data_IF_023426459679
#
_entry.id   IF_023426459679
#
_cell.length_a   1.000
_cell.length_b   1.000
_cell.length_c   1.000
_cell.angle_alpha   90.00
_cell.angle_beta   90.00
_cell.angle_gamma   90.00
#
_symmetry.space_group_name_H-M   'P 1'
#
loop_
_entity.id
_entity.type
_entity.pdbx_description
1 polymer ?
#
# COMPACT_ATOMS: atom_id res chain seq x y z
N UNK A 1 17.22 4.32 -9.57
CA UNK A 1 16.50 3.42 -9.00
C UNK A 1 16.23 2.61 -10.08
N UNK A 2 15.98 1.05 -10.00
CA UNK A 2 15.74 0.13 -11.05
C UNK A 2 13.93 0.67 -11.44
N UNK A 3 13.48 0.48 -12.88
CA UNK A 3 12.61 0.00 -13.30
C UNK A 3 11.61 -0.72 -12.28
N UNK A 4 10.40 0.12 -11.87
CA UNK A 4 9.32 -0.83 -11.32
C UNK A 4 8.28 -1.44 -12.19
N UNK A 5 8.89 -2.22 -13.46
CA UNK A 5 7.76 -3.24 -13.76
C UNK A 5 6.52 -3.78 -13.07
N UNK A 6 5.53 -4.11 -13.76
CA UNK A 6 4.02 -4.37 -13.23
C UNK A 6 3.70 -3.33 -12.31
N UNK A 7 4.05 -2.24 -11.77
CA UNK A 7 3.22 -1.03 -11.02
C UNK A 7 2.45 -0.41 -11.87
N UNK A 8 2.56 -0.76 -13.47
CA UNK A 8 1.03 -0.22 -14.16
C UNK A 8 -0.42 -1.23 -13.67
N UNK A 9 0.13 -2.33 -13.52
CA UNK A 9 -1.31 -3.54 -12.98
C UNK A 9 -1.66 -3.21 -11.51
N UNK A 10 -0.75 -2.67 -10.74
CA UNK A 10 -0.82 -2.10 -9.66
C UNK A 10 -1.85 -1.01 -9.06
N UNK A 11 -1.47 0.03 -10.76
CA UNK A 11 -2.45 0.81 -10.43
C UNK A 11 -3.87 0.95 -11.16
N UNK A 12 -3.96 -0.26 -12.35
CA UNK A 12 -4.58 0.01 -12.96
C UNK A 12 -6.24 -1.22 -11.76
N UNK A 13 -5.37 -2.18 -11.07
CA UNK A 13 -5.88 -2.80 -10.43
C UNK A 13 -6.81 -1.78 -8.72
N UNK A 14 -6.06 -1.29 -8.32
CA UNK A 14 -6.42 -0.22 -7.11
C UNK A 14 -7.55 0.32 -8.09
N UNK A 15 -7.48 1.01 -8.84
CA UNK A 15 -8.27 2.21 -9.96
C UNK A 15 -9.46 1.40 -9.77
N UNK A 16 -9.45 0.56 -10.31
CA UNK A 16 -11.02 -0.56 -10.35
C UNK A 16 -11.26 -0.78 -9.15
N UNK A 17 -10.94 -1.43 -8.30
CA UNK A 17 -11.28 -1.45 -6.89
C UNK A 17 -11.43 -0.55 -6.57
N UNK A 18 -11.45 0.57 -6.06
CA UNK A 18 -11.57 2.11 -5.18
C UNK A 18 -12.46 2.46 -6.09
N UNK A 19 -12.79 2.77 -7.56
CA UNK A 19 -14.02 3.50 -8.58
C UNK A 19 -14.93 2.07 -8.08
N UNK A 20 -14.90 0.70 -7.73
CA UNK A 20 -15.96 -0.32 -7.49
C UNK A 20 -16.76 0.39 -6.21
N UNK A 21 -15.79 0.87 -5.15
CA UNK A 21 -16.21 1.05 -3.65
C UNK A 21 -17.05 2.88 -3.56
N UNK A 22 -17.21 3.21 -5.25
CA UNK A 22 -17.35 4.73 -5.22
C UNK A 22 -16.52 5.88 -5.14
N UNK A 23 -15.39 5.38 -4.80
CA UNK A 23 -13.98 6.52 -4.95
C UNK A 23 -13.97 7.25 -6.50
N UNK A 24 -13.77 8.47 -6.00
CA UNK A 24 -13.16 9.40 -7.40
C UNK A 24 -11.78 9.20 -6.94
N UNK A 25 -11.31 8.32 -8.54
CA UNK A 25 -9.73 8.21 -8.34
C UNK A 25 -8.97 8.55 -9.61
N UNK A 26 -8.13 9.40 -8.91
CA UNK A 26 -7.15 10.51 -10.20
C UNK A 26 -5.53 9.42 -9.92
N UNK A 27 -4.89 9.01 -11.05
CA UNK A 27 -3.42 9.09 -11.18
C UNK A 27 -3.20 9.89 -11.80
N UNK A 28 -1.72 9.62 -11.48
CA UNK A 28 -0.65 10.66 -11.11
C UNK A 28 0.88 9.66 -11.63
N UNK A 29 1.39 9.65 -13.16
CA UNK A 29 1.92 8.53 -13.14
C UNK A 29 4.13 9.51 -13.08
N UNK A 30 5.05 8.91 -12.40
CA UNK A 30 5.98 9.83 -12.61
C UNK A 30 6.28 11.17 -12.37
N UNK A 31 5.54 11.94 -11.48
CA UNK A 31 6.02 13.21 -10.81
C UNK A 31 6.95 13.36 -10.06
N UNK A 32 7.63 14.77 -10.62
CA UNK A 32 8.81 15.28 -10.33
C UNK A 32 8.55 15.52 -8.42
N UNK A 33 10.04 15.56 -7.68
CA UNK A 33 9.74 16.27 -6.47
C UNK A 33 8.73 17.58 -6.28
N UNK A 34 9.28 18.29 -7.66
CA UNK A 34 8.62 19.81 -7.09
C UNK A 34 7.04 19.61 -7.71
N UNK A 35 6.28 18.91 -8.23
CA UNK A 35 5.16 18.68 -8.66
C UNK A 35 4.11 17.74 -7.93
N UNK A 36 4.62 16.80 -7.33
CA UNK A 36 4.19 15.54 -6.37
C UNK A 36 3.75 16.46 -5.09
N UNK A 37 4.40 17.46 -4.78
CA UNK A 37 3.71 18.69 -3.18
C UNK A 37 2.97 19.22 -3.84
N UNK A 38 2.45 19.71 -4.79
CA UNK A 38 2.21 21.02 -5.90
C UNK A 38 0.65 19.89 -5.79
N UNK A 39 0.57 18.70 -6.59
CA UNK A 39 -0.64 17.84 -6.26
C UNK A 39 -1.40 17.70 -5.51
N UNK A 40 -0.60 17.15 -4.12
CA UNK A 40 -0.90 16.53 -2.62
C UNK A 40 -1.45 17.79 -1.87
N UNK A 41 -0.92 18.86 -2.64
CA UNK A 41 -1.16 20.38 -1.48
C UNK A 41 -2.64 20.96 -2.40
N UNK A 42 -2.98 20.78 -3.90
CA UNK A 42 -4.15 20.94 -4.48
C UNK A 42 -5.20 20.28 -4.01
N UNK A 43 -4.91 18.78 -3.45
CA UNK A 43 -5.96 18.10 -2.80
C UNK A 43 -6.08 18.20 -1.66
N UNK A 44 -5.22 18.60 -0.36
CA UNK A 44 -5.60 19.20 0.55
C UNK A 44 -6.10 20.42 0.46
N UNK A 45 -5.94 21.20 -0.22
CA UNK A 45 -6.89 22.17 -0.41
C UNK A 45 -8.23 22.38 -0.40
N UNK A 46 -8.60 21.21 -1.46
CA UNK A 46 -9.92 21.19 -1.87
C UNK A 46 -10.98 21.06 -1.00
N UNK A 47 -12.25 21.43 -1.24
CA UNK A 47 -13.40 21.05 -0.50
C UNK A 47 -13.59 19.46 -0.33
N UNK A 48 -13.39 19.17 0.77
CA UNK A 48 -14.03 17.45 1.31
C UNK A 48 -15.25 17.70 2.07
N UNK A 49 -16.01 18.38 2.24
CA UNK A 49 -17.60 18.75 2.72
C UNK A 49 -18.13 17.12 2.36
N UNK A 50 -18.14 17.11 1.26
CA UNK A 50 -19.61 15.85 0.57
C UNK A 50 -18.44 15.03 0.90
N UNK A 51 -17.33 14.56 0.62
CA UNK A 51 -16.84 13.23 1.07
C UNK A 51 -16.55 12.75 2.44
N UNK A 52 -17.03 11.03 2.63
CA UNK A 52 -16.53 10.35 3.33
C UNK A 52 -15.28 10.40 4.19
N UNK A 53 -14.19 9.89 3.05
CA UNK A 53 -13.09 9.45 3.50
C UNK A 53 -12.01 10.46 2.43
N UNK A 54 -10.49 10.24 2.82
CA UNK A 54 -9.51 10.10 1.72
C UNK A 54 -8.84 9.34 1.73
N UNK A 55 -8.14 9.16 0.35
CA UNK A 55 -7.50 7.88 0.31
C UNK A 55 -6.66 8.35 -0.78
N UNK A 56 -5.07 8.00 -0.30
CA UNK A 56 -3.88 8.47 -1.28
C UNK A 56 -3.07 7.15 -1.11
N UNK A 57 -2.57 6.88 -2.55
CA UNK A 57 -1.60 5.73 -2.75
C UNK A 57 -0.27 6.34 -3.15
N UNK A 58 1.00 5.43 -2.67
CA UNK A 58 1.65 5.82 -3.12
C UNK A 58 2.42 4.97 -4.01
N UNK A 59 2.71 4.52 -5.10
CA UNK A 59 3.36 3.04 -5.79
C UNK A 59 4.52 3.43 -6.22
N UNK A 60 5.71 3.54 -5.14
CA UNK A 60 6.63 4.27 -5.94
C UNK A 60 8.40 3.21 -4.56
N UNK A 61 9.58 3.77 -4.93
CA UNK A 61 10.51 3.00 -4.19
C UNK A 61 10.38 4.29 -3.18
N UNK A 62 10.99 3.46 -2.01
CA UNK A 62 11.28 4.38 -0.38
C UNK A 62 12.22 4.16 0.62
N UNK A 63 12.52 4.91 1.09
CA UNK A 63 13.81 4.61 2.06
C UNK A 63 13.66 5.33 3.11
N UNK A 64 12.98 4.50 4.35
CA UNK A 64 12.98 4.88 5.56
C UNK A 64 11.62 5.97 5.93
N UNK A 65 11.47 7.12 6.41
CA UNK A 65 10.21 8.12 6.36
C UNK A 65 10.08 9.00 5.02
N UNK A 66 10.71 8.22 3.69
CA UNK A 66 11.01 8.84 2.15
C UNK A 66 10.08 8.24 1.67
N UNK A 67 9.79 8.51 0.52
CA UNK A 67 8.86 7.84 -0.51
C UNK A 67 9.87 8.76 -1.88
N UNK A 68 10.61 7.94 -3.17
CA UNK A 68 11.03 8.79 -3.83
C UNK A 68 9.90 9.00 -4.99
N UNK A 69 10.17 10.08 -5.26
CA UNK A 69 9.45 11.01 -6.87
C UNK A 69 10.39 10.57 -7.87
N UNK A 70 9.94 11.18 -9.30
CA UNK A 70 10.71 11.19 -10.05
C UNK A 70 12.33 11.28 -10.25
N UNK A 71 13.01 12.04 -9.57
CA UNK A 71 14.35 12.81 -9.49
C UNK A 71 14.41 13.01 -8.04
N UNK A 72 14.14 13.09 -7.29
CA UNK A 72 14.41 12.62 -5.84
C UNK A 72 13.58 12.01 -4.66
N UNK A 73 14.14 12.42 -3.40
CA UNK A 73 13.02 11.57 -2.41
C UNK A 73 12.36 12.65 -1.33
N UNK A 74 11.20 12.50 -1.09
CA UNK A 74 10.15 13.28 -0.24
C UNK A 74 9.85 13.03 1.14
N UNK A 75 10.33 13.64 2.12
CA UNK A 75 9.56 12.70 3.55
C UNK A 75 7.71 12.68 3.32
N UNK A 76 7.52 11.21 3.74
CA UNK A 76 5.54 10.87 3.98
C UNK A 76 5.59 11.86 4.92
N UNK A 77 5.90 12.63 5.90
CA UNK A 77 5.28 13.32 6.83
C UNK A 77 5.21 14.82 6.29
N UNK A 78 5.83 15.18 5.42
CA UNK A 78 5.77 16.52 4.55
C UNK A 78 4.30 16.44 3.61
N UNK A 79 4.02 15.43 3.10
CA UNK A 79 2.93 14.95 2.27
C UNK A 79 1.70 14.95 3.22
N UNK A 80 1.91 13.92 4.30
CA UNK A 80 0.39 13.15 5.14
C UNK A 80 0.14 14.41 6.15
N UNK A 81 1.06 15.34 6.14
CA UNK A 81 0.79 16.85 7.90
C UNK A 81 -0.16 17.26 6.93
N UNK A 82 -0.19 17.42 5.37
CA UNK A 82 -0.78 18.85 4.73
C UNK A 82 -2.61 18.50 5.33
N UNK A 83 -3.03 17.30 5.57
CA UNK A 83 -4.30 16.52 5.95
C UNK A 83 -4.83 16.50 7.01
N UNK A 84 -3.64 16.99 8.12
CA UNK A 84 -3.96 17.25 9.54
C UNK A 84 -5.20 18.62 10.01
N UNK A 85 -5.79 18.33 10.72
CA UNK A 85 -6.92 18.87 11.09
C UNK A 85 -6.88 20.72 11.03
N UNK A 86 -5.78 21.50 11.55
CA UNK A 86 -5.47 22.53 11.31
C UNK A 86 -5.44 22.89 9.61
N UNK A 87 -4.60 22.14 8.97
CA UNK A 87 -5.17 22.51 7.41
C UNK A 87 -5.70 22.10 7.00
N UNK A 88 -6.50 20.71 6.71
CA UNK A 88 -7.58 20.39 6.19
C UNK A 88 -8.59 20.10 6.69
N UNK A 89 -9.59 21.51 6.86
CA UNK A 89 -10.78 21.29 8.10
C UNK A 89 -11.83 20.56 7.72
N UNK A 90 -12.11 20.20 6.46
CA UNK A 90 -13.24 19.66 6.07
C UNK A 90 -13.14 17.99 5.74
N UNK A 91 -12.10 17.80 6.17
CA UNK A 91 -11.43 16.27 6.36
C UNK A 91 -11.39 15.92 8.25
N UNK A 92 -11.48 16.85 8.91
CA UNK A 92 -11.50 16.41 10.40
C UNK A 92 -12.75 15.60 10.82
N UNK A 93 -12.37 14.35 11.43
CA UNK A 93 -13.49 13.62 11.59
C UNK A 93 -13.56 12.60 10.77
N UNK A 94 -12.89 12.70 9.34
CA UNK A 94 -13.22 11.37 8.40
C UNK A 94 -11.73 10.76 8.26
N UNK A 95 -11.75 9.70 7.85
CA UNK A 95 -10.78 8.60 7.39
C UNK A 95 -9.63 9.00 6.57
N UNK A 96 -8.44 9.62 7.03
CA UNK A 96 -7.29 9.57 6.30
C UNK A 96 -6.28 8.39 5.72
N UNK A 97 -6.95 7.76 4.72
CA UNK A 97 -5.87 6.40 4.44
C UNK A 97 -4.84 6.88 3.49
N UNK A 98 -3.70 6.21 3.84
CA UNK A 98 -2.28 6.17 3.15
C UNK A 98 -1.97 5.15 3.07
N UNK A 99 -1.93 4.52 1.84
CA UNK A 99 -1.29 3.17 0.99
C UNK A 99 -0.08 3.44 0.54
N UNK A 100 0.76 2.66 1.11
CA UNK A 100 2.80 3.29 0.74
C UNK A 100 3.06 1.61 0.66
N UNK A 101 2.89 1.22 -0.41
CA UNK A 101 3.96 -0.13 -0.73
C UNK A 101 4.99 0.11 -1.12
N UNK A 102 5.88 0.55 -0.39
CA UNK A 102 7.37 1.22 -0.26
C UNK A 102 8.27 0.39 0.65
N UNK A 103 9.30 0.09 0.04
CA UNK A 103 10.39 -0.07 1.17
C UNK A 103 10.98 1.06 1.79
N UNK A 104 11.12 0.18 3.50
CA UNK A 104 11.41 2.00 4.43
C UNK A 104 13.11 1.50 5.31
N UNK A 105 13.76 0.42 4.58
CA UNK A 105 15.48 0.25 4.91
C UNK A 105 15.71 -0.79 4.91
N UNK A 106 17.01 -1.36 5.21
CA UNK A 106 17.57 -2.41 4.55
C UNK A 106 17.92 -3.68 5.86
N UNK A 107 17.06 -3.67 6.62
CA UNK A 107 16.96 -4.28 7.82
C UNK A 107 16.28 -5.92 7.48
N UNK A 108 16.87 -7.13 7.86
CA UNK A 108 16.31 -8.14 7.45
C UNK A 108 16.15 -9.14 8.52
N UNK A 109 14.50 -9.48 8.97
CA UNK A 109 14.43 -10.44 9.24
C UNK A 109 14.59 -12.29 8.84
N UNK A 110 14.93 -12.79 9.91
CA UNK A 110 15.46 -14.31 9.59
C UNK A 110 14.27 -15.08 9.59
N UNK A 111 13.85 -15.81 8.40
CA UNK A 111 12.58 -16.42 8.16
C UNK A 111 12.37 -17.81 9.53
N UNK A 112 11.18 -18.03 10.11
CA UNK A 112 11.09 -19.01 10.42
C UNK A 112 10.15 -19.97 10.21
N UNK A 113 10.43 -20.91 9.96
CA UNK A 113 9.52 -21.77 9.69
C UNK A 113 7.88 -22.43 10.16
N UNK A 114 6.69 -21.90 9.73
CA UNK A 114 5.54 -22.53 10.66
C UNK A 114 5.81 -24.21 10.16
N UNK A 115 5.11 -24.63 11.65
CA UNK A 115 5.20 -26.22 11.94
C UNK A 115 4.13 -27.09 10.80
N UNK A 116 3.55 -26.16 10.22
CA UNK A 116 2.09 -26.27 9.26
C UNK A 116 2.47 -26.35 7.91
N UNK A 117 2.83 -27.24 7.00
CA UNK A 117 2.26 -27.07 5.55
C UNK A 117 2.34 -28.52 4.73
N UNK A 118 1.23 -28.09 4.13
CA UNK A 118 0.51 -29.24 3.36
C UNK A 118 0.98 -28.66 1.72
N UNK A 119 1.79 -29.48 1.41
CA UNK A 119 2.54 -28.98 -0.08
C UNK A 119 1.18 -29.38 -1.00
N UNK A 120 1.28 -28.43 -1.81
CA UNK A 120 0.37 -28.86 -3.51
C UNK A 120 1.31 -28.19 -4.50
N UNK A 121 2.12 -28.95 -5.42
CA UNK A 121 2.78 -28.53 -6.32
C UNK A 121 1.96 -28.21 -7.73
N UNK A 122 2.21 -26.66 -8.22
CA UNK A 122 1.32 -26.68 -9.45
C UNK A 122 2.68 -26.25 -10.54
N UNK A 123 2.04 -26.63 -11.80
CA UNK A 123 2.95 -26.81 -13.27
C UNK A 123 3.33 -25.50 -13.43
N UNK A 124 4.54 -25.31 -14.61
CA UNK A 124 4.89 -24.20 -15.02
C UNK A 124 4.30 -23.71 -16.04
N UNK A 125 4.06 -22.02 -16.11
CA UNK A 125 3.66 -20.78 -17.12
C UNK A 125 4.54 -19.96 -16.84
N UNK A 126 4.62 -19.49 -18.66
CA UNK A 126 5.37 -18.31 -18.62
C UNK A 126 6.10 -18.00 -17.16
N UNK A 127 7.39 -17.38 -17.92
CA UNK A 127 8.50 -16.84 -16.56
C UNK A 127 8.30 -15.53 -15.95
N UNK A 128 7.43 -15.05 -15.41
CA UNK A 128 7.22 -13.97 -14.59
C UNK A 128 8.22 -14.06 -13.44
N UNK A 129 8.82 -12.83 -13.42
CA UNK A 129 10.44 -13.02 -12.52
C UNK A 129 9.79 -11.92 -10.91
N UNK A 130 9.93 -12.45 -10.25
CA UNK A 130 9.95 -12.09 -8.64
C UNK A 130 11.23 -10.94 -8.75
N UNK A 131 10.75 -9.68 -7.94
CA UNK A 131 12.17 -8.26 -7.74
C UNK A 131 11.97 -8.58 -6.24
N UNK A 132 12.89 -8.27 -5.61
CA UNK A 132 13.07 -7.79 -4.33
C UNK A 132 13.41 -6.54 -3.68
N UNK A 133 13.06 -5.91 -2.45
CA UNK A 133 13.50 -4.87 -2.00
C UNK A 133 13.40 -4.82 -0.50
N UNK A 134 14.67 -3.99 -0.06
CA UNK A 134 14.84 -3.86 1.90
C UNK A 134 13.04 -3.75 2.58
N UNK A 135 13.13 -3.41 3.46
CA UNK A 135 12.02 -2.74 4.53
C UNK A 135 12.23 -2.49 5.54
N UNK A 136 12.05 -1.52 6.23
CA UNK A 136 12.12 -1.10 7.94
C UNK A 136 11.31 -0.22 8.49
N UNK A 137 10.43 -0.20 9.14
CA UNK A 137 9.00 0.46 9.86
C UNK A 137 9.34 1.43 10.77
N UNK A 138 9.23 2.61 9.87
CA UNK A 138 8.99 4.12 11.43
C UNK A 138 7.82 4.15 11.24
N UNK A 139 7.26 4.31 12.47
CA UNK A 139 5.72 4.70 12.88
C UNK A 139 6.04 5.80 13.20
N UNK A 140 4.93 6.85 12.13
CA UNK A 140 5.13 7.95 12.01
C UNK A 140 3.83 8.27 12.60
N UNK A 141 3.51 9.18 14.00
CA UNK A 141 2.35 9.97 14.07
C UNK A 141 1.78 10.85 13.28
N UNK A 142 0.59 9.84 12.84
CA UNK A 142 -0.27 10.55 12.50
C UNK A 142 -1.58 11.18 12.72
N UNK A 143 -2.21 12.21 12.96
CA UNK A 143 -2.66 12.83 13.54
C UNK A 143 -4.47 11.56 13.46
N UNK A 144 -5.41 11.92 14.37
CA UNK A 144 -6.40 11.63 14.78
C UNK A 144 -6.86 11.05 13.20
N UNK A 145 -7.51 9.78 13.05
CA UNK A 145 -8.70 9.74 11.68
C UNK A 145 -7.50 9.16 10.76
N UNK A 146 -6.15 8.93 11.22
CA UNK A 146 -5.11 8.51 9.97
C UNK A 146 -5.13 7.17 10.23
N UNK A 147 -5.14 6.08 8.56
CA UNK A 147 -4.93 4.82 8.48
C UNK A 147 -3.69 5.32 7.81
N UNK A 148 -2.86 4.57 8.38
CA UNK A 148 -0.98 4.31 7.10
C UNK A 148 -0.87 2.53 6.93
N UNK A 149 -0.93 2.42 5.56
CA UNK A 149 -0.89 1.58 5.30
C UNK A 149 0.40 1.02 4.90
N UNK A 150 1.44 0.00 4.99
CA UNK A 150 2.53 -0.81 4.55
C UNK A 150 2.50 -1.90 3.72
N UNK A 151 3.24 -2.29 2.72
CA UNK A 151 3.32 -3.04 2.33
C UNK A 151 4.68 -4.59 2.89
N UNK A 152 4.90 -3.60 4.18
CA UNK A 152 6.16 -5.02 4.93
C UNK A 152 6.60 -3.92 6.37
N UNK A 153 6.43 -4.69 6.98
CA UNK A 153 6.72 -4.49 8.37
C UNK A 153 8.17 -4.20 8.68
N UNK A 154 8.48 -4.94 8.10
CA UNK A 154 10.50 -5.34 8.29
C UNK A 154 10.63 -6.64 7.54
N UNK A 155 11.71 -6.47 6.66
CA UNK A 155 12.27 -7.72 5.50
C UNK A 155 11.77 -6.92 4.35
N UNK A 156 11.32 -8.37 3.50
CA UNK A 156 11.71 -8.28 2.05
C UNK A 156 9.72 -7.68 1.31
N UNK A 157 10.22 -6.51 0.66
CA UNK A 157 9.39 -6.50 -0.44
C UNK A 157 9.07 -7.38 -1.48
N UNK A 158 7.44 -7.92 -2.51
CA UNK A 158 8.05 -8.48 -3.74
C UNK A 158 7.26 -8.26 -4.68
N UNK A 159 7.68 -7.78 -5.95
CA UNK A 159 6.95 -7.59 -6.66
C UNK A 159 7.20 -8.10 -7.84
N UNK A 160 6.22 -8.80 -8.99
CA UNK A 160 6.11 -9.63 -9.82
C UNK A 160 6.42 -8.17 -11.00
N UNK A 161 6.84 -8.95 -12.30
CA UNK A 161 7.30 -8.03 -13.41
C UNK A 161 5.94 -7.87 -13.96
N UNK A 162 5.20 -8.89 -14.50
CA UNK A 162 3.80 -8.43 -14.89
C UNK A 162 2.67 -8.36 -14.04
N UNK A 163 2.23 -9.30 -12.94
CA UNK A 163 1.24 -9.19 -12.03
C UNK A 163 1.19 -7.73 -10.85
N UNK A 164 2.47 -6.89 -10.69
CA UNK A 164 2.65 -6.01 -9.72
C UNK A 164 2.75 -6.65 -8.37
N UNK A 165 2.48 -6.30 -7.42
CA UNK A 165 2.89 -6.42 -6.00
C UNK A 165 2.16 -7.34 -5.49
N UNK A 166 2.63 -8.18 -4.36
CA UNK A 166 2.03 -9.30 -3.94
C UNK A 166 1.01 -8.56 -3.00
N UNK A 167 1.45 -7.11 -1.97
CA UNK A 167 0.61 -6.87 -1.32
C UNK A 167 -0.36 -6.06 -2.29
N UNK A 168 -0.36 -5.86 -3.32
CA UNK A 168 -1.28 -4.61 -4.22
C UNK A 168 -2.34 -5.46 -4.77
N UNK A 169 -1.95 -6.81 -5.10
CA UNK A 169 -2.56 -8.15 -5.55
C UNK A 169 -3.31 -8.62 -4.69
N UNK A 170 -3.25 -9.04 -3.26
CA UNK A 170 -3.90 -9.03 -2.45
C UNK A 170 -5.08 -8.58 -1.92
N UNK A 171 -4.61 -7.00 -1.62
CA UNK A 171 -5.88 -5.55 -1.50
C UNK A 171 -6.65 -5.75 -2.11
N UNK A 172 -6.21 -5.80 -3.63
CA UNK A 172 -7.09 -5.60 -4.76
C UNK A 172 -8.23 -7.17 -4.55
N UNK A 173 -7.66 -8.63 -4.24
CA UNK A 173 -8.66 -9.20 -4.17
C UNK A 173 -9.37 -9.34 -2.94
N UNK A 174 -8.86 -9.01 -1.88
CA UNK A 174 -9.63 -9.18 -0.69
C UNK A 174 -10.56 -7.62 -0.77
N UNK A 175 -10.32 -6.68 -1.13
CA UNK A 175 -11.33 -5.54 -1.64
C UNK A 175 -12.58 -5.98 -2.66
N UNK A 176 -11.93 -6.78 -3.50
CA UNK A 176 -13.02 -7.51 -4.56
C UNK A 176 -14.27 -8.12 -3.95
N UNK A 177 -13.83 -9.19 -2.57
CA UNK A 177 -14.79 -10.18 -1.76
C UNK A 177 -15.19 -9.33 -0.90
N UNK A 178 -14.59 -8.76 -0.35
CA UNK A 178 -15.35 -8.28 1.08
C UNK A 178 -15.30 -6.69 1.50
N UNK A 179 -14.37 -6.07 0.43
CA UNK A 179 -14.52 -4.16 0.44
C UNK A 179 -15.70 -3.85 0.95
N UNK A 180 -16.97 -4.00 0.35
CA UNK A 180 -18.72 -3.71 0.58
C UNK A 180 -19.22 -4.53 2.01
N UNK A 181 -18.39 -5.33 2.53
CA UNK A 181 -19.15 -5.88 3.42
C UNK A 181 -18.22 -5.84 5.07
N UNK A 182 -16.99 -6.07 5.06
CA UNK A 182 -16.03 -6.01 6.33
C UNK A 182 -16.09 -4.44 6.88
N UNK A 183 -15.29 -4.51 7.99
CA UNK A 183 -14.45 -3.37 8.55
C UNK A 183 -13.21 -3.27 7.83
N UNK A 184 -12.39 -2.05 7.26
CA UNK A 184 -11.54 -1.85 6.27
C UNK A 184 -10.80 -2.70 7.32
N UNK A 185 -10.16 -2.59 8.77
CA UNK A 185 -8.69 -3.22 9.22
C UNK A 185 -8.52 -4.32 9.32
N UNK A 186 -10.16 -4.97 9.37
CA UNK A 186 -10.23 -6.59 8.85
C UNK A 186 -9.86 -7.09 8.10
N UNK A 187 -10.47 -6.30 6.78
CA UNK A 187 -9.92 -6.66 5.70
C UNK A 187 -8.21 -6.44 5.45
N UNK A 188 -7.50 -5.72 6.26
CA UNK A 188 -5.90 -5.19 6.02
C UNK A 188 -5.67 -6.76 6.65
N UNK A 189 -5.67 -7.06 7.83
CA UNK A 189 -5.92 -7.89 8.43
C UNK A 189 -6.16 -9.25 7.31
N UNK A 190 -6.98 -9.40 6.54
CA UNK A 190 -6.88 -10.80 6.00
C UNK A 190 -5.46 -10.66 4.87
N UNK A 191 -5.26 -9.24 4.18
CA UNK A 191 -4.19 -9.35 3.54
C UNK A 191 -3.11 -9.70 4.04
N UNK A 192 -2.41 -8.77 5.35
CA UNK A 192 -1.77 -9.44 5.50
C UNK A 192 -1.52 -10.79 6.08
N UNK A 193 -2.30 -11.63 6.07
CA UNK A 193 -2.49 -13.51 6.46
C UNK A 193 -1.67 -13.75 4.91
N UNK A 194 -2.66 -13.32 3.94
CA UNK A 194 -2.47 -13.51 2.24
C UNK A 194 -0.92 -13.34 1.77
N UNK A 195 -0.37 -12.10 2.34
CA UNK A 195 0.64 -11.66 1.41
C UNK A 195 2.01 -12.84 2.67
N UNK A 196 1.48 -13.04 4.36
CA UNK A 196 2.44 -13.86 4.78
C UNK A 196 2.46 -15.16 4.89
N UNK A 197 1.94 -15.66 3.56
CA UNK A 197 1.66 -17.05 3.10
C UNK A 197 2.47 -16.83 1.37
N UNK A 198 2.35 -16.10 1.16
CA UNK A 198 3.37 -15.90 -0.53
C UNK A 198 4.50 -16.80 -0.17
N UNK A 199 4.86 -17.82 -0.52
CA UNK A 199 6.32 -18.17 -0.87
C UNK A 199 6.85 -17.95 -2.31
N UNK A 200 8.01 -17.44 -2.15
CA UNK A 200 9.07 -16.99 -3.15
C UNK A 200 9.49 -18.58 -3.75
N UNK A 201 9.11 -18.85 -4.76
CA UNK A 201 9.25 -20.56 -5.39
C UNK A 201 9.94 -20.38 -6.85
N UNK A 202 10.64 -18.76 -7.22
CA UNK A 202 11.24 -18.55 -8.11
C UNK A 202 11.80 -17.14 -8.30
N UNK A 203 12.92 -17.21 -7.77
CA UNK A 203 13.29 -15.32 -7.78
C UNK A 203 14.38 -15.51 -8.58
N UNK A 204 14.56 -13.82 -9.71
CA UNK A 204 16.08 -13.74 -9.86
C UNK A 204 16.78 -13.99 -9.05
N UNK A 205 16.82 -13.81 -7.82
CA UNK A 205 17.94 -13.73 -6.73
C UNK A 205 17.51 -14.80 -5.45
N UNK A 206 18.18 -16.03 -5.99
CA UNK A 206 18.46 -17.04 -5.30
C UNK A 206 18.29 -16.69 -3.81
N UNK A 207 18.68 -15.91 -3.04
CA UNK A 207 19.14 -15.15 -1.39
C UNK A 207 17.59 -15.13 -1.35
N UNK A 208 16.84 -14.41 -2.43
CA UNK A 208 15.22 -14.30 -2.14
C UNK A 208 14.55 -15.23 -1.76
N UNK A 209 14.46 -16.82 -2.22
CA UNK A 209 13.97 -17.80 -1.67
C UNK A 209 13.98 -18.01 0.23
N UNK A 210 12.62 -18.35 0.16
CA UNK A 210 12.16 -18.72 1.62
C UNK A 210 12.06 -17.01 2.08
N UNK A 211 12.03 -15.98 1.97
CA UNK A 211 12.14 -14.83 2.20
C UNK A 211 10.53 -14.44 2.53
N UNK A 212 9.79 -14.01 3.60
CA UNK A 212 8.45 -13.80 3.96
C UNK A 212 8.31 -12.19 3.78
N UNK A 213 7.18 -12.40 3.47
CA UNK A 213 6.84 -10.59 3.27
C UNK A 213 5.76 -10.33 4.57
N UNK A 214 5.56 -9.64 5.52
CA UNK A 214 4.23 -9.48 6.15
C UNK A 214 3.98 -8.09 6.29
N UNK A 215 3.19 -7.55 5.57
CA UNK A 215 2.37 -6.37 5.43
C UNK A 215 2.10 -5.65 7.01
N UNK A 216 1.87 -4.42 7.56
CA UNK A 216 1.22 -3.91 8.45
C UNK A 216 0.23 -2.75 8.31
N UNK A 217 -0.62 -1.88 9.18
CA UNK A 217 -1.36 -0.60 9.37
C UNK A 217 -0.85 -0.12 10.48
N UNK A 218 -1.14 1.04 10.92
CA UNK A 218 -1.14 2.05 11.79
C UNK A 218 -2.31 2.79 11.42
N UNK A 219 -3.49 2.25 12.64
CA UNK A 219 -4.22 3.12 12.75
C UNK A 219 -4.88 3.56 13.84
N UNK A 220 -4.75 5.14 13.66
CA UNK A 220 -5.18 6.14 14.55
C UNK A 220 -6.83 6.61 14.41
N UNK A 221 -7.68 5.53 13.58
CA UNK A 221 -8.91 5.43 13.80
C UNK A 221 -9.69 6.03 14.75
N UNK A 222 -10.55 6.45 14.69
CA UNK A 222 -11.16 6.47 16.35
C UNK A 222 -12.99 5.72 16.04
N UNK A 223 -12.97 5.57 15.24
CA UNK A 223 -13.99 4.32 14.83
C UNK A 223 -14.02 3.54 13.63
N UNK A 224 -15.01 2.61 13.45
CA UNK A 224 -14.71 1.09 12.63
C UNK A 224 -15.01 2.54 10.94
N UNK A 225 -14.59 2.02 10.36
CA UNK A 225 -14.53 1.89 9.08
C UNK A 225 -15.35 0.87 7.63
N UNK A 226 -16.26 1.10 7.02
CA UNK A 226 -17.20 0.68 6.45
C UNK A 226 -17.34 1.49 4.75
N UNK A 227 -16.60 0.50 3.72
CA UNK A 227 -17.10 0.97 2.91
C UNK A 227 -18.79 0.31 1.82
N UNK A 228 -19.58 0.26 2.74
CA UNK A 228 -20.88 -0.40 2.13
C UNK A 228 -21.33 0.87 0.60
N UNK A 229 -22.56 -0.06 0.13
CA UNK A 229 -22.88 0.19 -1.16
C UNK A 229 -23.76 1.58 -0.09
N UNK A 230 -23.24 2.73 -1.61
CA UNK A 230 -23.94 3.78 -1.27
C UNK A 230 -25.84 3.95 -1.53
N UNK A 231 -26.34 4.22 -0.86
CA UNK A 231 -27.79 3.73 -1.12
C UNK A 231 -28.30 4.63 -2.34
N UNK A 232 -29.53 4.15 -3.38
CA UNK A 232 -29.66 5.38 -4.52
C UNK A 232 -30.62 6.08 -4.23
#
# INVERSE_FOLDING_TARGET
MPDRRGTSTDTDNLKCRFSDLGLEVKCFDDLKAEELPLKIHKASTASHADANCFLCVFLSHGEGNHIYAYDAKIEIQTLTGLFKGDKCQSLVGKPKIFIIPACRGNQHDVPVVPLDVVDHQRDKLDVNLTQMDAASVYTLPAGADFLMCYSVAEGYFHRETVNGSWYIQDLCEMLGKFGSSLEFTELLTLVNRQVSQCRVDICREPSAIGKKQVPCFASMLTKKLHFFPKSK
#
